data_IF_096112900974
#
_entry.id   IF_096112900974
#
_cell.length_a   1.000
_cell.length_b   1.000
_cell.length_c   1.000
_cell.angle_alpha   90.00
_cell.angle_beta   90.00
_cell.angle_gamma   90.00
#
_symmetry.space_group_name_H-M   'P 1'
#
loop_
_entity.id
_entity.type
_entity.pdbx_description
1 polymer ?
#
# COMPACT_ATOMS: atom_id res chain seq x y z
N UNK A 1 35.15 16.79 -18.08
CA UNK A 1 35.12 15.55 -19.02
C UNK A 1 34.99 14.92 -16.90
N UNK A 2 35.96 15.11 -16.15
CA UNK A 2 36.27 14.57 -15.05
C UNK A 2 35.26 14.51 -14.15
N UNK A 3 34.42 16.24 -14.05
CA UNK A 3 33.86 16.38 -13.09
C UNK A 3 32.18 15.57 -13.32
N UNK A 4 31.69 15.06 -14.00
CA UNK A 4 30.56 14.87 -14.52
C UNK A 4 30.79 13.21 -14.55
N UNK A 5 32.34 12.82 -14.62
CA UNK A 5 32.17 11.56 -14.03
C UNK A 5 32.08 11.24 -12.53
N UNK A 6 32.49 12.16 -11.54
CA UNK A 6 32.79 12.13 -10.13
C UNK A 6 31.35 12.36 -9.81
N UNK A 7 30.10 13.51 -10.72
CA UNK A 7 29.03 13.40 -10.18
C UNK A 7 27.92 12.32 -10.83
N UNK A 8 28.22 11.57 -12.00
CA UNK A 8 27.09 10.62 -12.28
C UNK A 8 27.72 9.40 -10.94
N UNK A 9 28.83 9.45 -10.60
CA UNK A 9 29.33 8.14 -9.61
C UNK A 9 28.47 8.60 -8.16
N UNK A 10 28.47 9.82 -7.86
CA UNK A 10 27.79 10.24 -6.50
C UNK A 10 25.83 9.89 -6.92
N UNK A 11 25.66 10.67 -7.68
CA UNK A 11 24.21 10.65 -8.45
C UNK A 11 23.59 9.27 -8.09
N UNK A 12 24.55 7.98 -8.51
CA UNK A 12 24.10 7.09 -8.24
C UNK A 12 24.62 6.08 -7.08
N UNK A 13 25.30 6.44 -6.28
CA UNK A 13 25.38 5.56 -5.37
C UNK A 13 24.48 6.75 -4.16
N UNK A 14 23.57 7.65 -4.84
CA UNK A 14 22.56 8.11 -3.39
C UNK A 14 21.43 7.44 -4.36
N UNK A 15 21.30 7.15 -5.30
CA UNK A 15 19.40 6.91 -5.93
C UNK A 15 19.77 5.34 -4.94
N UNK A 16 20.77 4.51 -5.42
CA UNK A 16 21.41 2.93 -4.42
C UNK A 16 20.75 3.26 -3.43
N UNK A 17 21.62 4.05 -2.53
CA UNK A 17 21.06 3.86 -0.90
C UNK A 17 19.62 4.71 -0.76
N UNK A 18 18.84 5.52 -1.77
CA UNK A 18 17.30 5.30 -1.61
C UNK A 18 16.49 4.41 -2.28
N UNK A 19 16.70 3.91 -3.11
CA UNK A 19 16.30 2.76 -3.21
C UNK A 19 16.69 1.61 -1.97
N UNK A 20 17.46 1.11 -1.35
CA UNK A 20 17.39 0.48 -0.52
C UNK A 20 17.28 1.15 1.06
N UNK A 21 16.81 1.97 1.01
CA UNK A 21 16.00 2.88 2.47
C UNK A 21 14.39 2.30 2.01
N UNK A 22 14.09 2.52 1.04
CA UNK A 22 12.85 2.52 0.58
C UNK A 22 12.48 0.36 0.46
N UNK A 23 13.51 -0.07 0.32
CA UNK A 23 13.14 -1.49 0.08
C UNK A 23 13.21 -1.85 1.50
N UNK A 24 13.83 -1.09 2.62
CA UNK A 24 13.96 -1.45 3.81
C UNK A 24 12.88 -1.14 4.83
N UNK A 25 12.02 0.21 4.68
CA UNK A 25 11.01 0.66 5.11
C UNK A 25 9.92 -0.24 4.78
N UNK A 26 9.84 -0.24 3.35
CA UNK A 26 8.97 -0.99 2.96
C UNK A 26 8.91 -2.61 3.88
N UNK A 27 10.03 -3.48 3.49
CA UNK A 27 10.33 -4.98 4.78
C UNK A 27 9.52 -4.66 6.14
N UNK A 28 10.03 -3.79 6.65
CA UNK A 28 9.90 -3.20 7.87
C UNK A 28 7.49 -3.13 8.30
N UNK A 29 7.62 -2.13 7.21
CA UNK A 29 6.52 -2.11 7.27
C UNK A 29 5.50 -3.18 7.24
N UNK A 30 5.59 -3.95 5.89
CA UNK A 30 5.30 -5.23 5.93
C UNK A 30 4.93 -6.84 7.08
N UNK A 31 6.88 -6.61 7.60
CA UNK A 31 6.54 -7.36 8.48
C UNK A 31 5.99 -6.79 9.93
N UNK A 32 5.85 -5.89 10.34
CA UNK A 32 4.73 -5.19 11.76
C UNK A 32 3.37 -5.71 10.99
N UNK A 33 2.62 -5.23 9.99
CA UNK A 33 1.43 -5.11 9.71
C UNK A 33 1.15 -6.50 9.31
N UNK A 34 1.96 -7.58 8.44
CA UNK A 34 1.63 -8.82 8.83
C UNK A 34 1.33 -9.62 9.95
N UNK A 35 2.51 -9.33 10.85
CA UNK A 35 1.99 -9.49 12.28
C UNK A 35 1.07 -9.14 13.05
N UNK A 36 -0.10 -8.33 12.75
CA UNK A 36 -0.89 -8.25 13.46
C UNK A 36 -2.54 -8.03 12.56
N UNK A 37 -2.44 -8.60 11.18
CA UNK A 37 -3.43 -9.00 10.06
C UNK A 37 -3.16 -10.41 10.64
N UNK A 38 -2.12 -10.93 10.90
CA UNK A 38 -2.46 -12.54 11.71
C UNK A 38 -2.95 -12.82 12.94
N UNK A 39 -2.82 -11.69 13.48
CA UNK A 39 -3.08 -11.77 15.09
C UNK A 39 -4.79 -11.21 15.23
N UNK A 40 -5.45 -10.52 14.56
CA UNK A 40 -6.64 -10.47 14.56
C UNK A 40 -7.67 -10.75 13.16
N UNK A 41 -8.28 -12.12 13.71
CA UNK A 41 -9.38 -12.69 13.26
C UNK A 41 -10.51 -11.77 12.84
N UNK A 42 -10.46 -10.72 13.97
CA UNK A 42 -11.54 -10.06 13.77
C UNK A 42 -11.65 -8.61 13.42
N UNK A 43 -10.70 -8.02 12.99
CA UNK A 43 -10.64 -7.17 11.87
C UNK A 43 -11.25 -7.22 10.86
N UNK A 44 -11.58 -8.58 10.34
CA UNK A 44 -12.77 -8.37 9.16
C UNK A 44 -13.99 -8.56 9.71
N UNK A 45 -14.34 -8.85 10.81
CA UNK A 45 -15.70 -8.73 11.78
C UNK A 45 -16.21 -7.35 11.57
N UNK A 46 -15.20 -6.94 12.44
CA UNK A 46 -15.60 -5.26 12.68
C UNK A 46 -15.15 -4.43 11.25
N UNK A 47 -16.04 -4.13 10.23
CA UNK A 47 -16.02 -3.13 9.29
C UNK A 47 -15.17 -1.79 10.19
N UNK A 48 -13.67 -1.57 10.30
CA UNK A 48 -13.83 -0.23 10.65
C UNK A 48 -13.91 0.58 9.27
N UNK A 49 -14.37 1.75 9.82
CA UNK A 49 -15.29 2.45 8.97
C UNK A 49 -13.92 3.08 7.84
N UNK A 50 -14.36 2.59 6.29
CA UNK A 50 -13.01 3.00 5.58
C UNK A 50 -13.39 4.43 5.50
N UNK A 51 -12.35 5.27 4.78
CA UNK A 51 -12.36 6.79 5.31
C UNK A 51 -11.98 6.91 4.00
N UNK A 52 -12.25 8.15 3.09
CA UNK A 52 -11.63 9.04 2.13
C UNK A 52 -10.16 9.70 3.17
N UNK A 53 -8.66 9.10 2.32
CA UNK A 53 -7.15 9.15 2.51
C UNK A 53 -6.93 8.17 3.58
N UNK A 54 -7.34 7.43 3.94
CA UNK A 54 -6.93 6.36 4.95
C UNK A 54 -5.97 5.32 4.01
N UNK A 55 -4.70 5.22 4.50
CA UNK A 55 -3.87 4.30 3.88
C UNK A 55 -3.94 2.20 3.91
N UNK A 56 -3.91 1.89 3.00
CA UNK A 56 -4.49 0.62 3.03
C UNK A 56 -3.70 -0.13 1.78
N UNK A 57 -3.50 -1.90 2.51
CA UNK A 57 -3.09 -2.53 1.53
C UNK A 57 -4.62 -3.23 0.33
N UNK A 58 -3.55 -3.65 -1.16
CA UNK A 58 -4.45 -4.15 -2.13
C UNK A 58 -4.47 -5.57 -2.05
N UNK A 59 -5.32 -6.02 -1.73
CA UNK A 59 -5.25 -7.83 -2.29
C UNK A 59 -5.37 -7.82 -3.34
N UNK A 60 -4.36 -8.77 -3.57
CA UNK A 60 -4.68 -9.60 -5.26
C UNK A 60 -4.61 -10.85 -5.21
N UNK A 61 -5.53 -11.98 -6.17
CA UNK A 61 -5.46 -13.37 -6.05
C UNK A 61 -3.99 -13.77 -6.65
N UNK A 62 -3.38 -12.80 -7.47
CA UNK A 62 -2.17 -13.57 -8.48
C UNK A 62 -0.75 -13.09 -7.65
N UNK A 63 -0.75 -12.25 -6.16
CA UNK A 63 0.41 -11.99 -5.62
C UNK A 63 -0.03 -12.42 -4.39
N UNK A 64 1.36 -12.93 -3.42
CA UNK A 64 1.48 -13.16 -2.19
C UNK A 64 0.97 -11.76 -1.23
N UNK A 65 0.88 -12.56 -0.54
CA UNK A 65 0.19 -11.15 1.14
C UNK A 65 1.07 -9.92 0.98
N UNK A 66 2.55 -10.69 0.62
CA UNK A 66 3.70 -9.55 1.01
C UNK A 66 4.16 -8.89 0.18
N UNK A 67 3.09 -9.09 -0.85
CA UNK A 67 3.56 -8.52 -2.26
C UNK A 67 2.46 -7.55 -2.73
N UNK A 68 1.44 -7.34 -1.48
CA UNK A 68 0.47 -6.81 -2.11
C UNK A 68 0.65 -5.11 -1.73
N UNK A 69 0.61 -4.22 -2.75
CA UNK A 69 0.14 -2.65 -3.12
C UNK A 69 -0.10 -1.84 -2.04
N UNK A 70 0.33 -0.88 -1.46
CA UNK A 70 0.28 0.23 -1.03
C UNK A 70 -0.86 1.05 -1.83
N UNK A 71 -1.87 1.49 -0.96
CA UNK A 71 -2.90 2.46 -1.64
C UNK A 71 -3.54 3.44 -0.70
N UNK A 72 -3.96 4.74 -1.26
CA UNK A 72 -4.79 5.53 -0.37
C UNK A 72 -6.07 5.82 -0.86
N UNK A 73 -7.00 5.27 0.20
CA UNK A 73 -8.29 5.32 -0.30
C UNK A 73 -8.41 7.56 -1.16
N UNK A 74 -9.29 7.13 -2.12
CA UNK A 74 -10.19 8.37 -2.60
C UNK A 74 -11.49 8.75 -2.37
N UNK A 75 -12.06 7.47 -2.83
CA UNK A 75 -13.46 7.38 -3.04
C UNK A 75 -14.28 6.13 -2.40
N UNK A 76 -15.64 6.20 -1.59
CA UNK A 76 -15.82 5.51 -1.65
C UNK A 76 -17.50 4.97 -2.40
N UNK A 77 -17.94 3.78 -2.90
CA UNK A 77 -19.02 3.37 -3.70
C UNK A 77 -20.25 2.60 -2.70
N UNK A 78 -21.47 3.29 -2.38
CA UNK A 78 -22.56 2.15 -2.30
C UNK A 78 -22.74 2.20 -2.75
N UNK A 79 -23.51 1.03 -2.74
CA UNK A 79 -24.87 0.20 -3.28
C UNK A 79 -26.13 0.47 -3.46
N UNK A 80 -27.22 0.02 -3.79
CA UNK A 80 -28.40 0.50 -3.85
C UNK A 80 -29.33 0.56 -2.57
N UNK A 81 -28.64 -0.01 -1.43
CA UNK A 81 -28.84 -0.12 -0.19
C UNK A 81 -27.68 0.76 0.84
N UNK A 82 -27.54 1.62 0.36
CA UNK A 82 -26.35 2.46 0.70
C UNK A 82 -25.11 2.06 1.79
N UNK A 83 -24.84 0.69 1.40
CA UNK A 83 -23.93 -0.24 1.88
C UNK A 83 -22.56 0.06 0.87
N UNK A 84 -21.39 0.52 1.72
CA UNK A 84 -20.38 0.96 0.75
C UNK A 84 -19.54 -0.52 0.30
N UNK A 85 -18.99 -0.60 -0.81
CA UNK A 85 -18.40 -2.39 -1.00
C UNK A 85 -17.44 -1.81 -1.87
N UNK A 86 -17.18 -0.99 -2.47
CA UNK A 86 -16.31 -0.42 -3.56
C UNK A 86 -15.03 0.94 -3.40
N UNK A 87 -14.08 0.75 -3.35
CA UNK A 87 -13.25 1.86 -2.88
C UNK A 87 -12.88 2.13 -4.60
N UNK A 88 -12.25 3.49 -4.83
CA UNK A 88 -10.86 3.93 -5.57
C UNK A 88 -10.04 4.44 -4.84
N UNK A 89 -8.89 3.67 -5.64
CA UNK A 89 -7.77 3.92 -4.32
C UNK A 89 -6.64 4.74 -5.66
N UNK A 90 -5.99 5.08 -4.80
CA UNK A 90 -4.70 5.69 -5.32
C UNK A 90 -3.28 5.10 -5.09
N UNK A 91 -2.77 3.62 -6.20
CA UNK A 91 -1.83 3.52 -5.37
C UNK A 91 -0.31 3.84 -6.75
N UNK A 92 0.67 3.50 -6.30
CA UNK A 92 1.72 3.86 -6.95
C UNK A 92 1.99 4.02 -8.72
N UNK A 93 1.61 2.92 -9.11
CA UNK A 93 1.10 2.58 -10.29
C UNK A 93 -0.15 3.58 -10.80
N UNK A 94 -0.69 4.28 -10.00
CA UNK A 94 -2.41 4.99 -10.93
C UNK A 94 -3.02 4.73 -9.87
N UNK A 95 -4.44 5.20 -10.71
CA UNK A 95 -5.56 4.39 -9.78
C UNK A 95 -6.30 3.23 -9.84
N UNK A 96 -6.77 2.56 -9.11
CA UNK A 96 -7.31 1.64 -8.91
C UNK A 96 -8.97 1.40 -8.17
N UNK A 97 -10.09 0.63 -8.79
CA UNK A 97 -10.74 0.23 -8.16
C UNK A 97 -10.91 -1.17 -7.18
N UNK A 98 -11.26 -1.19 -6.56
CA UNK A 98 -11.22 -2.38 -5.91
C UNK A 98 -12.90 -2.76 -4.94
N UNK A 99 -13.04 -3.80 -4.47
CA UNK A 99 -14.05 -4.13 -3.84
C UNK A 99 -13.44 -4.13 -2.15
N UNK A 100 -14.56 -3.66 -1.55
CA UNK A 100 -13.90 -3.51 0.32
C UNK A 100 -13.45 -4.48 0.97
N UNK A 101 -13.23 -5.72 0.34
CA UNK A 101 -13.53 -6.99 0.72
C UNK A 101 -11.51 -7.40 0.19
N UNK A 102 -10.93 -6.91 -0.54
CA UNK A 102 -9.80 -6.91 -1.13
C UNK A 102 -8.90 -5.76 -0.62
N UNK A 103 -9.46 -4.63 0.54
CA UNK A 103 -8.79 -3.67 1.21
C UNK A 103 -8.42 -3.81 2.76
N UNK A 104 -7.17 -3.48 3.14
CA UNK A 104 -6.74 -3.97 4.85
C UNK A 104 -6.27 -2.66 4.93
N UNK A 105 -6.86 -1.98 6.38
CA UNK A 105 -6.34 -1.12 6.68
C UNK A 105 -5.31 -1.48 7.62
N UNK A 106 -4.14 -0.30 7.31
CA UNK A 106 -3.17 -0.41 7.69
C UNK A 106 -3.25 0.56 9.91
N UNK A 107 -4.23 1.08 9.99
CA UNK A 107 -4.67 1.67 11.22
C UNK A 107 -4.97 0.60 12.20
#
# INVERSE_FOLDING_TARGET
MDLDIVDTKYLRKRIRYLQNLRYQLRQRFQKEYLSELIRSPQSFSKRRNLSPGDIVLVGSDNTKRLNWPLGRIIELFKGKDNVERVARLRVAKGEIIRPIQRIYPLN
#
